data_IF_618384335483
#
_entry.id   IF_618384335483
#
_cell.length_a   1.000
_cell.length_b   1.000
_cell.length_c   1.000
_cell.angle_alpha   90.00
_cell.angle_beta   90.00
_cell.angle_gamma   90.00
#
_symmetry.space_group_name_H-M   'P 1'
#
loop_
_entity.id
_entity.type
_entity.pdbx_description
1 polymer ?
#
# COMPACT_ATOMS: atom_id res chain seq x y z
N UNK A 1 -50.30 6.40 -12.69
CA UNK A 1 -49.24 6.59 -13.09
C UNK A 1 -47.60 7.15 -13.06
N UNK A 2 -47.48 6.89 -11.43
CA UNK A 2 -46.28 7.63 -11.00
C UNK A 2 -45.63 6.02 -9.98
N UNK A 3 -45.53 5.15 -10.39
CA UNK A 3 -45.23 4.05 -9.55
C UNK A 3 -44.15 3.37 -10.37
N UNK A 4 -43.82 3.98 -11.83
CA UNK A 4 -42.63 3.23 -12.38
C UNK A 4 -41.93 3.92 -12.25
N UNK A 5 -41.59 4.98 -12.12
CA UNK A 5 -40.48 5.74 -12.15
C UNK A 5 -39.61 5.42 -11.06
N UNK A 6 -39.97 5.11 -9.78
CA UNK A 6 -39.04 4.49 -8.58
C UNK A 6 -38.35 3.47 -8.75
N UNK A 7 -38.52 2.61 -10.14
CA UNK A 7 -37.52 1.54 -10.18
C UNK A 7 -36.89 1.45 -10.85
N UNK A 8 -36.89 2.77 -11.75
CA UNK A 8 -35.39 2.85 -12.68
C UNK A 8 -34.08 3.80 -11.65
N UNK A 9 -34.61 4.17 -10.89
CA UNK A 9 -33.37 4.86 -9.72
C UNK A 9 -32.43 4.00 -8.75
N UNK A 10 -33.05 2.32 -9.14
CA UNK A 10 -32.06 1.44 -8.01
C UNK A 10 -31.03 0.79 -9.23
N UNK A 11 -31.47 0.88 -10.04
CA UNK A 11 -30.67 0.36 -10.92
C UNK A 11 -29.33 1.29 -11.57
N UNK A 12 -29.01 2.18 -11.37
CA UNK A 12 -28.06 2.90 -11.90
C UNK A 12 -26.62 3.25 -10.36
N UNK A 13 -27.14 2.74 -9.34
CA UNK A 13 -26.48 3.31 -8.00
C UNK A 13 -24.96 2.57 -8.54
N UNK A 14 -25.19 1.13 -8.27
CA UNK A 14 -23.67 0.50 -7.86
C UNK A 14 -23.03 0.17 -9.02
N UNK A 15 -21.87 1.33 -9.53
CA UNK A 15 -20.62 0.89 -9.90
C UNK A 15 -19.61 0.43 -9.54
N UNK A 16 -20.09 -0.82 -9.52
CA UNK A 16 -18.40 -1.72 -8.55
C UNK A 16 -17.48 -0.86 -9.30
N UNK A 17 -16.76 -0.10 -8.67
CA UNK A 17 -15.44 0.39 -8.64
C UNK A 17 -14.65 -0.60 -8.91
N UNK A 18 -14.32 -0.63 -9.99
CA UNK A 18 -13.27 -1.36 -10.39
C UNK A 18 -11.69 -1.69 -9.62
N UNK A 19 -12.13 -2.74 -8.68
CA UNK A 19 -10.62 -3.29 -7.91
C UNK A 19 -9.43 -3.04 -8.99
N UNK A 20 -8.56 -2.56 -8.11
CA UNK A 20 -7.20 -2.17 -8.59
C UNK A 20 -6.03 -3.20 -8.68
N UNK A 21 -5.33 -4.01 -9.77
CA UNK A 21 -4.28 -4.76 -8.77
C UNK A 21 -2.95 -4.21 -8.25
N UNK A 22 -2.81 -4.20 -7.35
CA UNK A 22 -1.73 -3.83 -6.32
C UNK A 22 -0.71 -4.62 -6.58
N UNK A 23 0.92 -4.18 -7.18
CA UNK A 23 1.65 -4.86 -7.60
C UNK A 23 2.44 -4.88 -6.01
N UNK A 24 2.46 -3.36 -5.65
CA UNK A 24 3.82 -3.64 -4.15
C UNK A 24 2.80 -2.27 -3.53
N UNK A 25 3.41 -2.94 -2.12
CA UNK A 25 3.29 -1.99 -1.20
C UNK A 25 4.30 -1.97 0.04
N UNK A 26 5.25 -0.46 0.37
CA UNK A 26 6.25 -0.51 0.56
C UNK A 26 6.13 0.56 2.56
N UNK A 27 6.61 0.03 3.35
CA UNK A 27 6.34 0.83 4.45
C UNK A 27 8.03 1.58 4.45
N UNK A 28 7.66 2.52 4.58
CA UNK A 28 9.13 3.26 5.32
C UNK A 28 9.46 3.97 6.49
N UNK A 29 10.45 4.14 6.91
CA UNK A 29 11.10 5.02 8.27
C UNK A 29 11.72 6.01 7.86
N UNK A 30 11.40 7.60 8.22
CA UNK A 30 12.13 8.65 8.01
C UNK A 30 13.19 8.47 8.46
N UNK A 31 14.53 8.83 8.28
CA UNK A 31 16.05 8.99 8.37
C UNK A 31 16.47 10.22 8.51
N UNK A 32 17.04 10.11 9.84
CA UNK A 32 17.77 11.47 9.76
C UNK A 32 18.91 11.66 8.93
N UNK A 33 19.04 13.38 8.93
CA UNK A 33 20.32 13.78 8.21
C UNK A 33 21.83 13.20 8.53
N UNK A 34 22.17 12.78 7.98
CA UNK A 34 23.99 12.09 7.90
C UNK A 34 23.57 10.29 7.93
N UNK A 35 21.89 9.63 7.83
CA UNK A 35 22.26 8.40 7.69
C UNK A 35 23.48 8.13 6.67
N UNK A 36 23.56 7.15 7.33
CA UNK A 36 24.93 6.38 6.04
C UNK A 36 24.20 5.23 5.32
N UNK A 37 23.55 5.11 4.24
CA UNK A 37 23.59 4.22 3.31
C UNK A 37 23.90 3.89 2.84
N UNK A 38 23.83 1.95 3.52
CA UNK A 38 24.56 0.77 2.44
C UNK A 38 24.09 -0.01 1.55
N UNK A 39 24.28 -0.49 0.33
CA UNK A 39 24.34 -0.96 -1.21
C UNK A 39 22.88 -1.61 -0.87
N UNK A 40 22.82 -2.39 0.43
CA UNK A 40 21.80 -3.04 0.57
C UNK A 40 20.35 -2.35 1.00
N UNK A 41 20.55 -0.75 1.27
CA UNK A 41 19.45 -0.06 1.79
C UNK A 41 18.67 0.34 0.68
N UNK A 42 17.12 0.03 0.81
CA UNK A 42 16.01 0.80 -0.49
C UNK A 42 15.66 1.86 0.56
N UNK A 43 16.12 3.22 -0.07
CA UNK A 43 15.71 4.60 0.42
C UNK A 43 14.80 4.80 -0.49
N UNK A 44 13.73 5.74 -0.45
CA UNK A 44 12.24 6.27 -0.71
C UNK A 44 12.74 8.05 -0.41
N UNK A 45 13.12 8.81 -1.09
CA UNK A 45 13.04 10.14 -1.37
C UNK A 45 11.35 10.44 -1.66
N UNK A 46 10.73 11.66 -0.54
CA UNK A 46 9.71 11.85 -0.58
C UNK A 46 10.00 13.40 -0.36
N UNK A 47 9.35 14.76 -0.83
CA UNK A 47 9.48 16.41 0.00
C UNK A 47 10.24 16.62 0.49
N UNK A 48 11.38 16.18 -0.24
CA UNK A 48 13.24 16.55 0.51
C UNK A 48 13.88 15.34 1.06
N UNK A 49 12.71 14.57 1.77
CA UNK A 49 13.02 13.66 3.06
C UNK A 49 13.40 12.09 2.64
N UNK A 50 14.47 11.84 3.44
CA UNK A 50 14.61 10.34 3.06
C UNK A 50 13.75 9.42 3.73
N UNK A 51 13.61 8.01 3.31
CA UNK A 51 12.94 6.89 4.04
C UNK A 51 13.43 5.60 3.66
N UNK A 52 14.16 4.91 4.63
CA UNK A 52 14.59 4.04 4.97
C UNK A 52 13.47 3.20 4.53
N UNK A 53 13.27 2.09 3.74
CA UNK A 53 12.22 0.64 3.32
C UNK A 53 12.21 0.08 4.33
N UNK A 54 11.46 -0.67 5.22
CA UNK A 54 11.30 -1.37 6.19
C UNK A 54 10.83 -2.84 6.36
N UNK A 55 9.83 -2.88 5.38
CA UNK A 55 9.26 -3.89 4.60
C UNK A 55 8.49 -3.36 3.38
N UNK A 56 8.61 -4.74 2.06
CA UNK A 56 8.33 -4.39 1.03
C UNK A 56 7.20 -5.81 1.02
N UNK A 57 6.04 -5.94 0.45
CA UNK A 57 5.06 -6.65 0.24
C UNK A 57 4.59 -6.33 -1.27
N UNK A 58 4.97 -7.73 -1.61
CA UNK A 58 4.89 -8.08 -3.54
C UNK A 58 3.60 -8.67 -3.55
N UNK A 59 2.78 -8.41 -4.64
CA UNK A 59 1.40 -9.01 -4.75
C UNK A 59 1.24 -9.42 -6.08
N UNK A 60 0.56 -10.43 -6.64
CA UNK A 60 0.66 -11.35 -7.42
C UNK A 60 -1.57 -11.32 -7.66
N UNK A 61 -1.97 -10.37 -8.87
CA UNK A 61 -3.23 -10.80 -8.50
C UNK A 61 -4.09 -10.03 -7.42
N UNK A 62 -3.22 -9.29 -6.70
CA UNK A 62 -4.03 -8.87 -5.01
C UNK A 62 -3.61 -9.63 -3.86
N UNK A 63 -3.11 -11.25 -3.89
CA UNK A 63 -2.86 -12.30 -3.02
C UNK A 63 -1.66 -11.56 -3.14
N UNK A 64 -1.17 -11.80 -1.84
CA UNK A 64 0.41 -11.70 -1.22
C UNK A 64 1.35 -12.97 -1.65
N UNK A 65 2.49 -12.28 -2.57
CA UNK A 65 3.19 -13.47 -3.43
C UNK A 65 4.90 -13.41 -2.54
N UNK A 66 5.21 -12.47 -1.73
CA UNK A 66 5.86 -12.10 -0.93
C UNK A 66 6.49 -11.17 0.05
N UNK A 67 7.40 -10.90 0.62
CA UNK A 67 7.83 -9.93 1.71
C UNK A 67 8.92 -10.06 2.20
N UNK A 68 9.55 -9.08 1.68
CA UNK A 68 11.01 -8.11 2.02
C UNK A 68 11.15 -7.72 3.42
N UNK A 69 11.81 -7.98 4.28
CA UNK A 69 11.74 -7.27 5.63
C UNK A 69 13.32 -6.86 6.10
N UNK A 70 13.77 -5.34 5.76
CA UNK A 70 14.95 -4.90 6.75
C UNK A 70 15.23 -5.86 8.09
N UNK A 71 16.51 -6.00 7.75
CA UNK A 71 17.46 -6.22 9.01
C UNK A 71 18.94 -5.74 8.83
N UNK A 72 19.73 -5.72 9.59
CA UNK A 72 21.23 -4.75 9.82
C UNK A 72 22.10 -5.46 8.89
N UNK A 73 21.81 -6.63 8.48
CA UNK A 73 22.45 -7.91 7.49
C UNK A 73 22.04 -7.46 6.40
N UNK A 74 20.82 -6.87 5.84
CA UNK A 74 19.92 -6.59 4.76
C UNK A 74 18.58 -7.01 4.23
N UNK A 75 18.04 -7.32 3.78
CA UNK A 75 16.94 -7.52 3.16
C UNK A 75 16.48 -9.17 3.40
N UNK A 76 15.67 -9.78 4.13
CA UNK A 76 15.10 -11.23 4.30
C UNK A 76 14.21 -11.37 3.35
N UNK A 77 13.72 -12.19 2.46
CA UNK A 77 12.55 -12.62 1.92
C UNK A 77 12.19 -13.53 2.62
N UNK A 78 10.75 -13.36 2.55
CA UNK A 78 9.74 -14.41 3.19
C UNK A 78 8.85 -15.13 1.70
N UNK A 79 8.31 -16.02 1.10
CA UNK A 79 7.60 -16.64 0.64
C UNK A 79 5.99 -16.42 1.08
N UNK A 80 4.90 -16.70 0.21
CA UNK A 80 3.67 -16.70 1.01
C UNK A 80 3.37 -17.83 1.50
N UNK A 81 4.24 -18.87 1.23
CA UNK A 81 4.24 -20.24 1.82
C UNK A 81 4.60 -20.49 3.21
N UNK A 82 6.01 -19.26 3.10
CA UNK A 82 6.62 -19.25 4.83
C UNK A 82 5.68 -18.70 5.61
N UNK A 83 5.35 -17.16 5.30
CA UNK A 83 3.96 -16.47 6.00
C UNK A 83 2.90 -16.80 6.81
N UNK A 84 2.29 -17.64 5.64
CA UNK A 84 1.03 -18.70 5.77
C UNK A 84 0.95 -19.42 6.93
N UNK A 85 2.47 -19.89 7.29
CA UNK A 85 3.01 -20.80 8.73
C UNK A 85 2.83 -19.63 9.88
N UNK A 86 3.43 -18.74 9.99
CA UNK A 86 3.54 -17.17 10.40
C UNK A 86 3.07 -16.71 10.81
N UNK A 87 1.42 -16.63 11.27
CA UNK A 87 0.51 -15.73 11.57
C UNK A 87 1.41 -14.42 12.81
N UNK A 88 2.16 -14.72 13.31
CA UNK A 88 2.85 -13.50 14.28
C UNK A 88 3.47 -12.41 13.69
N UNK A 89 4.44 -13.23 12.78
CA UNK A 89 5.25 -12.48 11.68
C UNK A 89 3.99 -11.13 10.54
N UNK A 90 3.07 -11.74 10.16
CA UNK A 90 2.05 -10.83 9.57
C UNK A 90 1.78 -10.01 10.38
N UNK A 91 1.29 -10.20 11.64
CA UNK A 91 0.79 -8.99 12.31
C UNK A 91 2.08 -8.27 13.03
N UNK A 92 3.24 -8.37 13.31
CA UNK A 92 4.20 -7.57 13.72
C UNK A 92 4.62 -6.62 13.05
N UNK A 93 4.81 -7.01 11.01
CA UNK A 93 5.09 -6.39 10.38
C UNK A 93 3.91 -5.58 9.45
N UNK A 94 2.49 -5.94 9.76
CA UNK A 94 1.00 -5.04 9.50
C UNK A 94 0.81 -5.78 8.03
N UNK A 95 1.30 -6.92 7.81
CA UNK A 95 1.40 -7.58 6.17
C UNK A 95 -0.17 -8.18 5.84
N UNK A 96 -0.82 -7.61 4.62
CA UNK A 96 -2.33 -8.25 4.53
C UNK A 96 -1.82 -9.24 3.46
N UNK A 97 -2.76 -10.72 3.74
CA UNK A 97 -2.29 -11.59 3.17
C UNK A 97 -3.18 -11.21 1.31
N UNK A 98 -4.00 -10.02 1.53
CA UNK A 98 -5.20 -9.62 0.25
C UNK A 98 -4.90 -8.33 0.45
N UNK A 99 -5.42 -7.75 -0.97
CA UNK A 99 -5.20 -6.32 -0.70
C UNK A 99 -6.39 -5.77 -1.59
N UNK A 100 -7.62 -5.20 -1.51
CA UNK A 100 -8.36 -4.39 -2.14
C UNK A 100 -8.19 -2.83 -2.29
N UNK A 101 -7.83 -2.39 -3.06
CA UNK A 101 -7.25 -1.18 -3.69
C UNK A 101 -8.87 -0.73 -5.00
N UNK A 102 -8.98 0.89 -4.16
CA UNK A 102 -10.38 1.73 -4.75
C UNK A 102 -9.64 2.84 -4.40
N UNK A 103 -9.83 3.85 -5.70
CA UNK A 103 -10.01 5.07 -5.30
C UNK A 103 -11.56 5.79 -5.01
N UNK A 104 -11.47 6.20 -4.24
CA UNK A 104 -12.29 7.07 -3.52
C UNK A 104 -12.94 7.81 -4.31
N UNK A 105 -11.77 9.17 -4.26
CA UNK A 105 -11.27 10.35 -5.09
C UNK A 105 -10.62 10.48 -5.57
N UNK A 106 -10.20 12.00 -6.07
CA UNK A 106 -8.59 12.16 -6.83
C UNK A 106 -7.60 12.27 -5.57
N UNK A 107 -8.12 12.58 -3.82
CA UNK A 107 -6.90 12.66 -2.91
C UNK A 107 -7.12 11.62 -1.71
N UNK A 108 -8.59 10.64 -2.11
CA UNK A 108 -8.31 9.42 -1.13
C UNK A 108 -8.49 7.91 -2.21
N UNK A 109 -7.72 7.19 -1.62
CA UNK A 109 -7.82 6.09 -1.66
C UNK A 109 -8.44 5.01 -0.31
N UNK A 110 -8.95 3.77 -0.76
CA UNK A 110 -9.67 2.95 0.16
C UNK A 110 -8.21 1.14 0.01
N UNK A 111 -8.11 0.99 1.48
CA UNK A 111 -6.94 -0.07 1.20
C UNK A 111 -7.41 -1.05 1.87
N UNK A 112 -8.41 -2.08 1.66
CA UNK A 112 -9.37 -3.06 2.38
C UNK A 112 -10.57 -2.33 2.84
N UNK A 113 -10.50 -2.29 4.57
CA UNK A 113 -11.17 -1.57 5.18
C UNK A 113 -11.14 0.15 5.60
N UNK A 114 -9.81 0.42 5.00
CA UNK A 114 -9.31 1.60 5.56
C UNK A 114 -9.44 2.86 4.49
N UNK A 115 -9.44 3.76 5.00
CA UNK A 115 -9.50 4.87 4.00
C UNK A 115 -7.90 5.89 4.33
N UNK A 116 -7.44 6.24 3.12
CA UNK A 116 -6.39 6.75 3.29
C UNK A 116 -6.22 8.19 2.58
N UNK A 117 -5.20 9.22 2.86
CA UNK A 117 -5.29 10.57 2.04
C UNK A 117 -3.89 10.12 1.60
N UNK A 118 -4.06 10.39 -0.08
CA UNK A 118 -2.99 10.44 -1.05
C UNK A 118 -1.75 11.75 -0.88
N UNK A 119 -0.67 11.42 -0.21
CA UNK A 119 -0.09 12.85 -0.27
C UNK A 119 0.84 12.80 -1.66
N UNK A 120 0.95 12.41 -2.72
CA UNK A 120 1.31 12.19 -3.93
C UNK A 120 1.32 10.88 -5.05
N UNK A 121 0.55 11.28 -5.80
CA UNK A 121 -0.04 10.53 -6.99
C UNK A 121 1.16 10.37 -8.92
N UNK A 122 2.01 9.63 -8.93
CA UNK A 122 2.61 9.45 -10.19
C UNK A 122 1.51 8.78 -10.62
N UNK A 123 0.77 9.07 -11.76
CA UNK A 123 -0.54 8.39 -12.57
C UNK A 123 0.29 7.46 -13.87
N UNK A 124 1.69 8.04 -14.24
CA UNK A 124 2.41 7.76 -15.41
C UNK A 124 2.92 5.97 -15.00
N UNK A 125 4.12 6.49 -13.55
CA UNK A 125 4.55 5.11 -13.01
C UNK A 125 3.77 4.41 -12.22
N UNK A 126 1.91 4.97 -12.20
CA UNK A 126 0.87 4.17 -11.40
C UNK A 126 1.64 3.50 -9.87
N UNK A 127 2.22 4.91 -9.06
CA UNK A 127 2.39 5.04 -8.01
C UNK A 127 1.91 6.07 -7.08
N UNK A 128 1.65 5.57 -5.82
CA UNK A 128 1.09 6.86 -4.64
C UNK A 128 1.87 6.41 -3.40
N UNK A 129 1.77 7.35 -2.91
CA UNK A 129 2.30 7.91 -1.36
C UNK A 129 1.25 8.26 -0.53
N UNK A 130 1.29 7.55 0.65
CA UNK A 130 -0.08 7.67 1.50
C UNK A 130 1.09 7.61 3.10
N UNK A 131 0.13 8.52 4.36
CA UNK A 131 0.19 7.96 5.24
C UNK A 131 -1.02 7.76 5.95
N UNK A 132 -0.82 7.37 7.38
CA UNK A 132 -1.41 7.83 8.51
C UNK A 132 -1.13 8.79 8.59
N UNK A 133 -2.25 9.84 9.25
CA UNK A 133 -2.04 11.07 9.70
C UNK A 133 -1.32 11.49 10.55
N UNK A 134 -1.36 10.33 11.69
CA UNK A 134 -1.19 9.80 13.24
C UNK A 134 0.72 9.98 13.02
N UNK A 135 1.56 9.70 12.05
CA UNK A 135 2.55 10.09 12.75
C UNK A 135 3.75 10.50 10.40
N UNK A 136 3.60 11.51 11.21
CA UNK A 136 4.94 12.05 9.84
C UNK A 136 6.15 11.45 9.69
N UNK A 137 6.67 10.62 10.72
CA UNK A 137 7.96 9.87 10.55
C UNK A 137 7.49 8.18 9.44
N UNK A 138 6.44 8.22 9.23
CA UNK A 138 6.05 7.00 8.62
C UNK A 138 5.03 7.36 6.91
N UNK A 139 6.19 6.75 6.11
CA UNK A 139 5.85 6.98 4.49
C UNK A 139 5.09 5.68 4.12
N UNK A 140 4.10 5.44 3.62
CA UNK A 140 3.58 4.18 2.37
C UNK A 140 3.59 4.84 1.51
N UNK A 141 4.09 3.77 0.51
CA UNK A 141 4.31 3.64 -1.11
C UNK A 141 3.52 2.33 -1.46
N UNK A 142 2.46 2.80 -2.58
CA UNK A 142 1.70 1.98 -3.30
C UNK A 142 1.79 1.88 -4.65
N UNK A 143 2.33 0.89 -5.29
CA UNK A 143 2.53 0.46 -6.97
C UNK A 143 1.26 -0.21 -7.00
N UNK A 144 0.57 0.00 -8.41
CA UNK A 144 -0.45 -0.79 -8.82
C UNK A 144 -0.47 -1.32 -10.24
N UNK A 145 -1.33 -1.66 -10.86
CA UNK A 145 -1.44 -1.81 -12.51
C UNK A 145 -2.40 -1.85 -13.30
#
# INVERSE_FOLDING_TARGET
MLSILLFVAMIYGFKTIAQINVSEISYAIRVERGYATTEQDYILVHNGFRYLVKNRQTYNKNNLDSVYVWKPEGYIQYSSKDLAKDKQLLSFYRINQTVKLTFITNGWIRINTSAFNIGHHDRIKKILYYSDERNKEHLYRLRYN
#
